data_IF_813729988716
#
_entry.id   IF_813729988716
#
_cell.length_a   1.000
_cell.length_b   1.000
_cell.length_c   1.000
_cell.angle_alpha   90.00
_cell.angle_beta   90.00
_cell.angle_gamma   90.00
#
_symmetry.space_group_name_H-M   'P 1'
#
loop_
_entity.id
_entity.type
_entity.pdbx_description
1 polymer ?
#
# COMPACT_ATOMS: atom_id res chain seq x y z
N UNK A 1 9.88 26.32 1.16
CA UNK A 1 8.51 25.84 0.80
C UNK A 1 8.24 25.75 2.27
N UNK A 2 6.77 26.54 2.46
CA UNK A 2 5.93 26.83 4.21
C UNK A 2 5.69 25.14 4.57
N UNK A 3 5.72 25.11 5.72
CA UNK A 3 5.14 23.34 6.15
C UNK A 3 4.04 22.87 5.85
N UNK A 4 2.66 23.69 5.38
CA UNK A 4 1.65 23.40 4.54
C UNK A 4 1.69 22.95 2.90
N UNK A 5 2.54 23.61 2.65
CA UNK A 5 3.20 23.43 1.09
C UNK A 5 3.77 21.68 1.29
N UNK A 6 4.50 21.54 2.59
CA UNK A 6 4.90 20.03 2.57
C UNK A 6 4.79 19.16 3.04
N UNK A 7 3.19 19.65 3.99
CA UNK A 7 2.31 18.77 4.01
C UNK A 7 1.51 18.08 3.12
N UNK A 8 1.01 19.32 2.55
CA UNK A 8 0.62 18.97 0.97
C UNK A 8 1.09 18.18 0.15
N UNK A 9 2.33 17.92 -0.34
CA UNK A 9 3.24 17.65 -0.92
C UNK A 9 3.53 16.09 -0.27
N UNK A 10 3.49 15.84 0.76
CA UNK A 10 3.66 14.39 1.08
C UNK A 10 2.40 13.70 1.25
N UNK A 11 1.40 14.35 1.04
CA UNK A 11 0.11 13.56 1.09
C UNK A 11 -0.18 13.45 -0.81
N UNK A 12 0.67 13.73 -1.08
CA UNK A 12 0.36 13.30 -2.45
C UNK A 12 0.93 11.91 -2.74
N UNK A 13 1.85 11.37 -1.60
CA UNK A 13 2.82 10.21 -1.76
C UNK A 13 2.38 8.51 -1.38
N UNK A 14 2.84 7.79 -1.98
CA UNK A 14 1.99 6.78 -1.15
C UNK A 14 3.05 6.51 -0.02
N UNK A 15 2.44 5.33 0.86
CA UNK A 15 2.42 5.65 2.33
C UNK A 15 3.77 4.84 2.54
N UNK A 16 4.47 4.21 1.85
CA UNK A 16 5.88 4.06 2.61
C UNK A 16 6.88 4.74 2.34
N UNK A 17 6.77 5.81 0.52
CA UNK A 17 7.03 6.85 0.95
C UNK A 17 7.12 8.20 1.68
N UNK A 18 5.77 8.27 2.30
CA UNK A 18 5.45 9.10 3.55
C UNK A 18 6.11 9.21 4.70
N UNK A 19 6.01 7.68 5.33
CA UNK A 19 6.98 6.66 5.90
C UNK A 19 8.50 7.29 6.35
N UNK A 20 9.39 6.83 4.97
CA UNK A 20 10.67 7.41 4.51
C UNK A 20 10.80 8.48 4.91
N UNK A 21 9.97 9.13 4.00
CA UNK A 21 10.20 10.97 4.35
C UNK A 21 9.97 11.56 5.47
N UNK A 22 8.34 11.52 6.28
CA UNK A 22 8.27 11.25 8.02
C UNK A 22 9.34 11.15 9.04
N UNK A 23 10.70 9.82 8.78
CA UNK A 23 11.69 9.66 9.42
C UNK A 23 12.48 11.15 9.49
N UNK A 24 12.29 12.05 8.50
CA UNK A 24 13.21 12.95 7.92
C UNK A 24 12.93 14.62 9.25
N UNK A 25 11.31 14.49 9.33
CA UNK A 25 10.59 15.71 9.32
C UNK A 25 10.93 15.84 10.80
N UNK A 26 10.77 17.05 11.66
CA UNK A 26 10.49 17.74 12.92
C UNK A 26 9.40 17.22 13.27
N UNK A 27 9.16 16.76 14.87
CA UNK A 27 8.58 15.76 15.47
C UNK A 27 6.82 16.29 15.69
N UNK A 28 7.08 17.96 15.45
CA UNK A 28 5.26 18.58 15.27
C UNK A 28 4.52 18.46 13.76
N UNK A 29 5.80 18.46 13.25
CA UNK A 29 5.27 17.93 11.55
C UNK A 29 4.70 16.51 11.07
N UNK A 30 5.63 15.82 12.02
CA UNK A 30 5.25 14.26 11.96
C UNK A 30 3.66 13.80 12.29
N UNK A 31 3.67 14.53 13.67
CA UNK A 31 2.30 14.48 14.00
C UNK A 31 0.96 15.18 13.92
N UNK A 32 1.41 16.49 13.15
CA UNK A 32 0.36 16.86 11.94
C UNK A 32 0.14 16.07 11.05
N UNK A 33 0.88 15.42 10.03
CA UNK A 33 0.97 14.38 9.10
C UNK A 33 0.24 12.86 9.52
N UNK A 34 0.45 12.46 9.90
CA UNK A 34 0.02 11.28 11.07
C UNK A 34 -1.64 11.75 11.29
N UNK A 35 -1.84 12.99 11.68
CA UNK A 35 -3.31 13.27 12.46
C UNK A 35 -4.53 13.85 11.07
N UNK A 36 -3.63 13.97 9.40
CA UNK A 36 -4.31 14.22 8.68
C UNK A 36 -4.72 12.43 7.30
N UNK A 37 -4.15 11.44 7.81
CA UNK A 37 -4.18 10.06 7.38
C UNK A 37 -5.69 9.70 7.89
N UNK A 38 -6.26 9.35 7.16
CA UNK A 38 -7.13 7.95 7.50
C UNK A 38 -7.11 6.65 8.74
N UNK A 39 -7.78 6.48 9.16
CA UNK A 39 -7.69 5.40 10.18
C UNK A 39 -6.82 4.45 9.85
N UNK A 40 -6.98 3.75 8.73
CA UNK A 40 -6.05 2.22 8.66
C UNK A 40 -4.79 2.84 7.70
N UNK A 41 -4.95 3.60 7.22
CA UNK A 41 -3.47 4.12 6.86
C UNK A 41 -2.81 4.79 8.04
N UNK A 42 -3.29 5.24 8.52
CA UNK A 42 -2.22 6.14 9.88
C UNK A 42 -1.84 4.30 10.91
N UNK A 43 -3.06 3.53 10.53
CA UNK A 43 -2.28 2.42 11.59
C UNK A 43 -1.16 1.73 10.80
N UNK A 44 -1.07 1.37 9.56
CA UNK A 44 -0.46 1.21 8.76
C UNK A 44 0.91 1.74 9.14
N UNK A 45 1.19 2.50 8.70
CA UNK A 45 2.15 3.83 9.49
C UNK A 45 2.95 3.40 10.33
N UNK A 46 1.76 3.74 10.96
CA UNK A 46 2.45 2.67 13.06
C UNK A 46 3.08 1.68 13.37
N UNK A 47 2.47 0.82 12.25
CA UNK A 47 3.17 -0.50 12.37
C UNK A 47 4.87 -0.39 11.56
N UNK A 48 4.60 -0.02 10.54
CA UNK A 48 5.88 0.56 9.69
C UNK A 48 6.91 1.24 10.98
N UNK A 49 6.75 2.21 11.40
CA UNK A 49 7.50 2.86 12.13
C UNK A 49 8.10 2.22 13.27
N UNK A 50 7.17 0.89 13.73
CA UNK A 50 7.93 -0.26 15.06
C UNK A 50 9.34 -1.20 14.39
N UNK A 51 9.45 -1.25 12.87
CA UNK A 51 9.60 -1.86 11.64
C UNK A 51 11.11 -1.06 12.27
N UNK A 52 12.48 -2.15 12.58
CA UNK A 52 13.53 -1.76 12.24
C UNK A 52 13.99 -1.24 10.67
N UNK A 53 14.74 0.12 10.59
CA UNK A 53 14.93 0.39 9.64
C UNK A 53 15.97 -0.09 8.64
N UNK A 54 16.31 -1.64 8.89
CA UNK A 54 17.12 -2.42 8.06
C UNK A 54 16.59 -3.70 8.00
N UNK A 55 14.70 -3.38 7.87
CA UNK A 55 13.93 -4.54 7.64
C UNK A 55 13.53 -4.91 6.43
N UNK A 56 12.88 -5.85 6.48
CA UNK A 56 11.81 -5.73 4.80
C UNK A 56 10.46 -4.75 5.06
N UNK A 57 9.86 -4.86 6.64
CA UNK A 57 9.17 -4.51 6.76
C UNK A 57 9.06 -2.38 6.58
N UNK A 58 10.44 -2.10 6.66
CA UNK A 58 10.84 -0.47 6.56
C UNK A 58 10.70 0.00 5.17
N UNK A 59 10.84 -1.31 3.99
CA UNK A 59 10.70 -0.98 2.65
C UNK A 59 9.34 -1.25 1.69
N UNK A 60 8.79 -1.72 2.80
CA UNK A 60 7.44 -2.53 2.23
C UNK A 60 6.39 -1.06 1.43
N UNK A 61 5.90 -2.20 0.27
CA UNK A 61 4.62 -1.05 -0.66
C UNK A 61 3.54 -1.77 0.10
N UNK A 62 2.54 -0.90 0.48
CA UNK A 62 1.57 -1.17 1.06
C UNK A 62 0.15 -1.56 -0.07
N UNK A 63 0.46 -1.01 -1.51
CA UNK A 63 -0.21 -1.10 -2.85
C UNK A 63 0.14 -2.64 -3.60
N UNK A 64 -0.43 -2.85 -2.86
CA UNK A 64 -1.25 -4.54 -2.80
C UNK A 64 -1.94 -5.27 -3.48
N UNK A 65 -2.57 -5.61 -5.17
CA UNK A 65 -3.90 -6.26 -4.83
C UNK A 65 -3.89 -7.69 -4.41
N UNK A 66 -5.01 -8.12 -3.62
CA UNK A 66 -5.42 -8.89 -3.32
C UNK A 66 -6.70 -9.68 -3.80
N UNK A 67 -6.61 -10.76 -4.19
CA UNK A 67 -7.70 -11.68 -4.66
C UNK A 67 -7.90 -13.37 -3.57
N UNK A 68 -9.17 -13.39 -3.38
CA UNK A 68 -9.59 -14.64 -2.86
C UNK A 68 -9.62 -15.93 -3.55
N UNK A 69 -9.04 -17.06 -2.79
CA UNK A 69 -8.67 -18.26 -3.66
C UNK A 69 -10.13 -19.23 -4.29
N UNK A 70 -11.08 -18.77 -3.77
CA UNK A 70 -12.65 -19.20 -4.27
C UNK A 70 -13.45 -18.40 -5.67
N UNK A 71 -12.74 -17.35 -6.09
CA UNK A 71 -13.37 -16.61 -7.21
C UNK A 71 -12.45 -16.93 -8.71
N UNK A 72 -13.62 -17.08 -9.38
CA UNK A 72 -13.04 -17.50 -10.89
C UNK A 72 -12.03 -16.25 -11.57
N UNK A 73 -11.42 -16.84 -12.14
CA UNK A 73 -10.33 -15.58 -13.45
C UNK A 73 -11.34 -14.48 -14.00
N UNK A 74 -12.59 -14.69 -14.57
CA UNK A 74 -13.27 -14.05 -15.13
C UNK A 74 -13.75 -12.58 -14.02
N UNK A 75 -14.19 -13.05 -12.83
CA UNK A 75 -14.19 -12.68 -12.00
C UNK A 75 -13.27 -11.22 -11.25
N UNK A 76 -12.05 -11.80 -11.33
CA UNK A 76 -10.40 -11.08 -11.12
C UNK A 76 -10.37 -10.25 -12.28
N UNK A 77 -10.65 -11.02 -13.55
CA UNK A 77 -10.80 -9.24 -14.63
C UNK A 77 -11.71 -8.60 -14.60
N UNK A 78 -12.77 -8.73 -13.94
CA UNK A 78 -13.89 -7.48 -13.67
C UNK A 78 -13.62 -7.09 -12.49
N UNK A 79 -12.94 -7.62 -11.42
CA UNK A 79 -12.76 -6.88 -10.91
C UNK A 79 -10.92 -5.43 -10.80
N UNK A 80 -11.06 -6.06 -11.25
CA UNK A 80 -9.26 -4.90 -12.13
C UNK A 80 -9.95 -4.30 -12.90
N UNK A 81 -10.89 -4.43 -14.07
CA UNK A 81 -11.05 -3.27 -14.71
C UNK A 81 -11.99 -2.08 -14.26
N UNK A 82 -12.93 -2.85 -12.99
CA UNK A 82 -14.35 -1.86 -11.92
C UNK A 82 -12.91 -1.18 -11.46
N UNK A 83 -11.90 -1.17 -11.27
CA UNK A 83 -10.59 -1.07 -10.32
C UNK A 83 -10.12 0.59 -11.60
N UNK A 84 -10.23 0.29 -12.58
CA UNK A 84 -9.28 1.04 -13.77
C UNK A 84 -8.25 1.14 -13.68
N UNK A 85 -7.46 1.30 -12.50
CA UNK A 85 -5.94 1.58 -12.25
C UNK A 85 -5.82 -0.05 -11.39
N UNK A 86 -4.12 -0.12 -11.54
CA UNK A 86 -3.09 -1.28 -10.77
C UNK A 86 -2.18 -0.06 -10.63
N UNK A 87 -1.37 -0.25 -9.16
CA UNK A 87 -0.08 0.07 -9.19
C UNK A 87 0.90 0.02 -9.75
N UNK A 88 1.70 0.68 -10.12
CA UNK A 88 2.69 0.79 -11.02
C UNK A 88 3.49 -0.71 -11.14
N UNK A 89 3.67 -1.14 -10.05
CA UNK A 89 4.80 -2.25 -10.28
C UNK A 89 4.24 -3.56 -10.02
N UNK A 90 3.05 -3.51 -10.51
CA UNK A 90 1.77 -5.07 -10.29
C UNK A 90 2.30 -5.61 -11.64
N UNK A 91 2.85 -7.44 -11.23
CA UNK A 91 3.03 -8.30 -11.91
C UNK A 91 2.06 -8.97 -11.69
N UNK A 92 1.94 -9.59 -10.47
CA UNK A 92 0.82 -10.55 -9.91
C UNK A 92 0.28 -9.95 -8.88
N UNK A 93 -1.21 -10.86 -8.64
CA UNK A 93 -1.64 -10.63 -7.37
C UNK A 93 -1.79 -11.67 -6.56
N UNK A 94 -2.30 -11.31 -5.19
CA UNK A 94 -1.34 -12.01 -3.92
C UNK A 94 -2.99 -12.99 -3.72
N UNK A 95 -2.77 -14.03 -3.69
CA UNK A 95 -3.93 -15.14 -3.04
C UNK A 95 -4.21 -15.22 -2.07
N UNK A 96 -4.94 -14.22 -0.64
CA UNK A 96 -4.81 -14.23 0.29
C UNK A 96 -6.73 -14.70 0.76
N UNK A 97 -6.31 -16.06 1.82
CA UNK A 97 -7.78 -15.92 2.72
C UNK A 97 -8.24 -14.86 3.44
N UNK A 98 -9.90 -15.31 4.39
CA UNK A 98 -10.14 -14.86 5.35
C UNK A 98 -9.46 -13.65 6.42
N UNK A 99 -8.56 -14.17 6.44
CA UNK A 99 -7.88 -13.81 7.56
C UNK A 99 -6.13 -13.21 7.42
N UNK A 100 -6.33 -12.34 6.45
CA UNK A 100 -5.37 -11.57 5.36
C UNK A 100 -4.08 -12.80 5.44
N UNK A 101 -4.34 -14.02 5.55
CA UNK A 101 -2.57 -14.60 4.41
C UNK A 101 -2.89 -15.20 3.37
N UNK A 102 -1.54 -15.43 3.10
CA UNK A 102 -0.90 -15.49 1.94
C UNK A 102 -1.12 -17.14 1.51
N UNK A 103 -1.50 -17.33 0.59
CA UNK A 103 -1.94 -18.76 -0.03
C UNK A 103 -1.20 -18.78 -1.63
N UNK A 104 -1.02 -17.69 -2.21
CA UNK A 104 -0.62 -17.66 -3.10
C UNK A 104 0.01 -16.81 -3.85
N UNK A 105 0.41 -17.25 -5.29
CA UNK A 105 0.19 -15.57 -6.59
C UNK A 105 -0.46 -15.88 -7.54
N UNK A 106 -1.17 -14.68 -8.20
CA UNK A 106 -1.67 -15.13 -9.38
C UNK A 106 -1.42 -14.00 -10.56
N UNK A 107 -0.24 -14.36 -11.22
CA UNK A 107 0.16 -13.71 -12.28
C UNK A 107 -0.82 -12.47 -13.11
N UNK A 108 -0.47 -11.88 -13.39
CA UNK A 108 -1.49 -10.66 -14.72
C UNK A 108 -1.63 -11.51 -15.72
N UNK A 109 -0.58 -11.86 -15.95
CA UNK A 109 -0.11 -12.30 -17.54
C UNK A 109 -1.52 -14.18 -17.40
N UNK A 110 -1.55 -14.67 -16.53
CA UNK A 110 -2.41 -15.95 -16.48
C UNK A 110 -3.86 -15.23 -16.59
N UNK A 111 -4.09 -14.26 -16.01
CA UNK A 111 -5.23 -13.36 -15.67
C UNK A 111 -5.59 -12.70 -17.37
N UNK A 112 -4.67 -12.37 -18.13
CA UNK A 112 -4.41 -11.92 -19.28
C UNK A 112 -4.88 -12.77 -20.35
N UNK A 113 -4.19 -14.07 -20.88
CA UNK A 113 -4.72 -15.20 -21.24
C UNK A 113 -5.02 -16.44 -21.23
N UNK A 114 -5.59 -16.64 -19.79
CA UNK A 114 -6.52 -18.11 -19.39
C UNK A 114 -8.07 -16.90 -19.22
#
# INVERSE_FOLDING_TARGET
MSDKELLKALQSLDIDEQVYLGQYLPRNLMGRLLTSMEPEQRAQVREVIRYGKHTVGAIMDFEIITVRPDISLATVQRFLRMRGTIPLNTDKLFVTDRTNRLLGELSLTTVLLK
#
